data_IF_441782239651
#
_entry.id   IF_441782239651
#
_cell.length_a   1.000
_cell.length_b   1.000
_cell.length_c   1.000
_cell.angle_alpha   90.00
_cell.angle_beta   90.00
_cell.angle_gamma   90.00
#
_symmetry.space_group_name_H-M   'P 1'
#
loop_
_entity.id
_entity.type
_entity.pdbx_description
1 polymer ?
#
# COMPACT_ATOMS: atom_id res chain seq x y z
N UNK A 1 17.33 -15.57 17.72
CA UNK A 1 16.52 -14.66 16.43
C UNK A 1 15.58 -13.49 16.54
N UNK A 2 14.97 -14.36 16.83
CA UNK A 2 13.50 -13.02 17.48
C UNK A 2 13.97 -12.15 18.25
N UNK A 3 14.61 -12.58 19.81
CA UNK A 3 15.46 -11.95 20.35
C UNK A 3 15.79 -11.02 20.63
N UNK A 4 17.16 -10.85 19.17
CA UNK A 4 17.93 -10.20 18.98
C UNK A 4 17.07 -9.20 17.94
N UNK A 5 16.12 -9.17 17.49
CA UNK A 5 14.91 -7.97 16.58
C UNK A 5 14.21 -7.39 17.96
N UNK A 6 14.29 -7.67 18.92
CA UNK A 6 13.33 -7.01 20.09
C UNK A 6 12.11 -6.73 19.77
N UNK A 7 10.91 -7.75 19.39
CA UNK A 7 10.19 -7.19 18.61
C UNK A 7 9.73 -6.53 17.32
N UNK A 8 10.33 -5.40 16.82
CA UNK A 8 10.79 -4.95 15.95
C UNK A 8 9.62 -5.63 14.64
N UNK A 9 10.08 -6.54 14.24
CA UNK A 9 9.22 -6.94 12.83
C UNK A 9 7.92 -7.64 13.20
N UNK A 10 7.82 -7.49 14.59
CA UNK A 10 6.11 -7.72 14.76
C UNK A 10 5.32 -6.26 14.89
N UNK A 11 6.15 -5.43 15.13
CA UNK A 11 5.18 -3.81 15.59
C UNK A 11 5.22 -3.58 14.24
N UNK A 12 6.55 -3.45 13.08
CA UNK A 12 6.32 -3.79 11.88
C UNK A 12 5.21 -4.07 11.14
N UNK A 13 4.91 -5.23 11.39
CA UNK A 13 4.13 -6.08 10.51
C UNK A 13 2.56 -5.11 10.85
N UNK A 14 2.28 -5.19 12.21
CA UNK A 14 1.16 -5.23 12.38
C UNK A 14 1.40 -3.15 12.21
N UNK A 15 2.13 -2.28 11.86
CA UNK A 15 2.00 -1.04 11.42
C UNK A 15 1.83 -1.27 9.96
N UNK A 16 2.47 -1.99 9.14
CA UNK A 16 2.33 -2.05 7.59
C UNK A 16 0.96 -1.79 6.96
N UNK A 17 -0.04 -2.32 7.80
CA UNK A 17 -1.35 -2.32 7.39
C UNK A 17 -1.84 -0.83 6.82
N UNK A 18 -1.82 0.35 7.58
CA UNK A 18 -1.68 1.52 7.37
C UNK A 18 -1.00 1.58 6.10
N UNK A 19 0.15 1.34 5.75
CA UNK A 19 0.86 1.75 4.29
C UNK A 19 -0.19 1.22 3.43
N UNK A 20 -1.50 0.60 3.46
CA UNK A 20 -2.18 0.48 2.16
C UNK A 20 -3.62 0.88 1.93
N UNK A 21 -3.61 2.02 2.44
CA UNK A 21 -4.70 2.58 2.47
C UNK A 21 -4.33 4.24 3.03
N UNK A 22 -3.34 4.33 3.98
CA UNK A 22 -2.37 5.82 4.34
C UNK A 22 -1.65 6.05 3.13
N UNK A 23 -2.10 7.86 2.89
CA UNK A 23 -1.71 8.24 1.74
C UNK A 23 -2.70 8.35 0.37
N UNK A 24 -3.87 7.10 0.71
CA UNK A 24 -4.46 6.82 -0.84
C UNK A 24 -4.32 5.20 -0.90
N UNK A 25 -5.73 4.56 -1.31
CA UNK A 25 -5.64 3.51 -1.35
C UNK A 25 -4.74 2.82 -2.37
N UNK A 26 -4.22 1.46 -2.32
CA UNK A 26 -4.07 0.36 -3.21
C UNK A 26 -4.91 0.71 -4.74
N UNK A 27 -6.20 0.39 -4.29
CA UNK A 27 -7.06 0.74 -5.70
C UNK A 27 -7.18 1.80 -6.17
N UNK A 28 -7.13 2.80 -5.25
CA UNK A 28 -6.91 4.25 -5.97
C UNK A 28 -5.69 4.82 -6.76
N UNK A 29 -4.80 4.27 -5.69
CA UNK A 29 -3.24 4.31 -6.92
C UNK A 29 -3.20 3.51 -7.71
N UNK A 30 -3.70 2.51 -7.90
CA UNK A 30 -3.73 1.60 -9.08
C UNK A 30 -4.54 1.88 -10.06
N UNK A 31 -5.75 2.79 -10.27
CA UNK A 31 -6.44 3.40 -11.21
C UNK A 31 -5.83 4.82 -11.58
N UNK A 32 -4.74 5.72 -10.59
CA UNK A 32 -3.65 6.69 -11.34
C UNK A 32 -2.93 6.05 -12.43
N UNK A 33 -1.86 5.08 -11.81
CA UNK A 33 -1.57 4.52 -12.32
C UNK A 33 -2.12 4.02 -14.03
N UNK A 34 -3.08 3.45 -13.83
CA UNK A 34 -3.80 2.90 -15.45
C UNK A 34 -4.34 4.32 -16.25
N UNK A 35 -4.44 5.29 -15.69
CA UNK A 35 -4.89 6.63 -16.34
C UNK A 35 -3.83 7.36 -16.87
N UNK A 36 -2.61 7.47 -15.58
CA UNK A 36 -1.80 8.89 -16.21
C UNK A 36 -0.74 7.64 -16.85
N UNK A 37 -0.10 6.78 -16.41
CA UNK A 37 0.92 5.98 -16.58
C UNK A 37 1.03 4.65 -17.98
N UNK A 38 -0.37 4.25 -18.08
CA UNK A 38 -0.68 3.60 -18.95
C UNK A 38 -1.75 3.82 -20.16
N UNK A 39 -1.82 5.31 -19.87
CA UNK A 39 -3.20 6.08 -21.12
C UNK A 39 -4.48 5.25 -20.93
N UNK A 40 -5.06 3.99 -19.93
CA UNK A 40 -6.08 3.51 -19.79
C UNK A 40 -7.39 4.74 -19.82
N UNK A 41 -8.67 4.77 -20.26
CA UNK A 41 -9.90 5.19 -20.30
C UNK A 41 -10.16 4.69 -18.43
N UNK A 42 -10.26 5.92 -18.10
CA UNK A 42 -10.94 6.18 -16.51
C UNK A 42 -11.94 5.12 -16.38
N UNK A 43 -12.04 4.49 -15.62
CA UNK A 43 -13.06 3.34 -15.27
C UNK A 43 -14.51 4.10 -15.21
N UNK A 44 -15.43 4.10 -15.85
CA UNK A 44 -16.73 4.23 -14.99
C UNK A 44 -17.33 3.75 -13.70
N UNK A 45 -17.82 4.17 -13.27
CA UNK A 45 -18.13 3.79 -12.05
C UNK A 45 -19.68 4.05 -11.73
#
# INVERSE_FOLDING_TARGET
>A
AASALLGELEYDVRAATVNTFGGGTNELQRELIAQFGLGMPRPVR
#
